data_IF_682132331909
#
_entry.id   IF_682132331909
#
_cell.length_a   1.000
_cell.length_b   1.000
_cell.length_c   1.000
_cell.angle_alpha   90.00
_cell.angle_beta   90.00
_cell.angle_gamma   90.00
#
_symmetry.space_group_name_H-M   'P 1'
#
loop_
_entity.id
_entity.type
_entity.pdbx_description
1 polymer ?
#
# COMPACT_ATOMS: atom_id res chain seq x y z
N UNK A 1 -33.39 42.45 59.04
CA UNK A 1 -33.96 41.54 57.32
C UNK A 1 -34.29 43.28 56.28
N UNK A 2 -33.53 42.95 55.22
CA UNK A 2 -33.70 43.63 54.18
C UNK A 2 -33.47 42.81 52.90
N UNK A 3 -34.70 42.89 52.15
CA UNK A 3 -35.28 42.32 51.00
C UNK A 3 -34.61 43.04 49.39
N UNK A 4 -33.92 42.96 49.18
CA UNK A 4 -33.46 43.54 47.86
C UNK A 4 -34.25 42.82 46.40
N UNK A 5 -35.03 43.45 46.20
CA UNK A 5 -35.44 42.91 45.08
C UNK A 5 -35.04 43.01 43.52
N UNK A 6 -34.29 42.18 42.52
CA UNK A 6 -33.60 42.30 41.81
C UNK A 6 -34.73 42.60 40.63
N UNK A 7 -34.73 43.49 39.58
CA UNK A 7 -35.50 43.85 38.24
C UNK A 7 -34.66 43.54 37.51
N UNK A 8 -35.52 42.30 36.74
CA UNK A 8 -34.70 41.66 35.31
C UNK A 8 -35.11 42.89 34.43
N UNK A 9 -33.95 43.00 33.66
CA UNK A 9 -33.87 43.89 32.04
C UNK A 9 -34.25 42.61 31.01
N UNK A 10 -35.25 42.96 30.16
CA UNK A 10 -35.21 41.95 28.97
C UNK A 10 -34.31 41.67 28.08
N UNK A 11 -34.20 40.68 27.84
CA UNK A 11 -32.64 40.27 26.41
C UNK A 11 -33.57 40.31 25.42
N UNK A 12 -33.13 41.21 24.80
CA UNK A 12 -33.96 41.46 23.37
C UNK A 12 -33.46 40.29 22.61
N UNK A 13 -34.08 39.33 21.93
CA UNK A 13 -33.69 38.63 21.00
C UNK A 13 -32.80 38.65 19.80
N UNK A 14 -32.06 38.85 19.37
CA UNK A 14 -31.30 38.85 18.19
C UNK A 14 -31.46 38.12 17.11
N UNK A 15 -32.37 38.26 16.62
CA UNK A 15 -32.72 37.08 14.84
C UNK A 15 -31.27 37.34 13.90
N UNK A 16 -30.54 36.35 14.02
CA UNK A 16 -29.63 36.44 13.10
C UNK A 16 -30.44 35.58 11.52
N UNK A 17 -30.58 36.89 11.17
CA UNK A 17 -30.73 36.05 9.32
C UNK A 17 -29.71 35.41 8.84
N UNK A 18 -30.56 34.36 8.54
CA UNK A 18 -29.45 33.15 8.25
C UNK A 18 -28.97 34.04 6.20
N UNK A 19 -28.45 34.59 5.72
CA UNK A 19 -28.27 34.27 4.26
C UNK A 19 -27.77 33.63 3.61
N UNK A 20 -29.12 32.99 2.70
CA UNK A 20 -28.50 31.09 1.95
C UNK A 20 -27.70 31.91 0.84
N UNK A 21 -26.75 32.09 0.83
CA UNK A 21 -25.73 32.27 -0.18
C UNK A 21 -25.42 31.32 -0.73
N UNK A 22 -26.26 30.67 -2.11
CA UNK A 22 -25.51 29.46 -2.75
C UNK A 22 -24.38 29.71 -3.64
N UNK A 23 -22.99 29.66 -3.65
CA UNK A 23 -22.09 30.12 -4.45
C UNK A 23 -22.02 28.67 -4.96
N UNK A 24 -22.59 28.21 -6.11
CA UNK A 24 -22.44 27.47 -6.76
C UNK A 24 -20.80 27.19 -6.97
N UNK A 25 -20.18 26.31 -6.40
CA UNK A 25 -18.90 25.56 -6.87
C UNK A 25 -19.14 24.62 -7.79
N UNK A 26 -18.92 25.42 -9.30
CA UNK A 26 -18.61 24.70 -10.48
C UNK A 26 -17.28 23.58 -10.42
N UNK A 27 -17.04 22.85 -10.13
CA UNK A 27 -16.18 21.43 -9.84
C UNK A 27 -16.26 21.17 -11.25
N UNK A 28 -15.31 21.66 -12.75
CA UNK A 28 -15.11 21.00 -13.61
C UNK A 28 -13.96 19.97 -13.31
N UNK A 29 -14.37 18.76 -13.60
CA UNK A 29 -12.70 18.04 -13.60
C UNK A 29 -11.93 18.22 -14.41
N UNK A 30 -10.60 18.60 -14.16
CA UNK A 30 -10.09 18.62 -15.05
C UNK A 30 -9.55 17.10 -15.50
N UNK A 31 -9.05 17.77 -16.94
CA UNK A 31 -8.95 16.35 -17.46
C UNK A 31 -7.29 15.49 -17.03
N UNK A 32 -8.01 14.23 -16.31
CA UNK A 32 -6.65 13.78 -15.28
C UNK A 32 -6.12 12.79 -16.87
N UNK A 33 -4.75 14.03 -16.81
CA UNK A 33 -3.48 13.14 -17.48
C UNK A 33 -3.43 12.13 -16.60
N UNK A 34 -3.85 11.16 -17.11
CA UNK A 34 -3.00 9.79 -16.55
C UNK A 34 -2.14 9.52 -17.06
N UNK A 35 -0.73 10.13 -16.42
CA UNK A 35 0.61 9.48 -16.22
C UNK A 35 0.29 8.17 -15.88
N UNK A 36 0.55 6.97 -16.74
CA UNK A 36 0.56 5.77 -16.34
C UNK A 36 1.39 5.64 -14.87
N UNK A 37 0.50 5.05 -13.53
CA UNK A 37 0.92 4.80 -12.42
C UNK A 37 1.20 3.60 -12.47
N UNK A 38 1.89 3.13 -13.88
CA UNK A 38 2.61 1.83 -14.32
C UNK A 38 4.06 1.95 -13.75
N UNK A 39 4.70 2.88 -13.51
CA UNK A 39 6.53 3.39 -13.65
C UNK A 39 6.62 2.30 -12.20
N UNK A 40 5.91 1.83 -10.65
CA UNK A 40 5.87 0.98 -9.86
C UNK A 40 5.52 -0.26 -9.95
N UNK A 41 4.52 -0.96 -11.10
CA UNK A 41 3.97 -1.96 -11.47
C UNK A 41 4.71 -2.52 -12.34
N UNK A 42 4.74 -3.80 -12.36
CA UNK A 42 5.10 -5.13 -13.71
C UNK A 42 3.80 -5.22 -14.35
N UNK A 43 3.56 -5.55 -15.76
CA UNK A 43 2.51 -6.12 -16.14
C UNK A 43 2.70 -7.49 -16.24
N UNK A 44 4.55 -8.06 -16.02
CA UNK A 44 4.78 -9.76 -15.93
C UNK A 44 3.89 -10.00 -14.28
N UNK A 45 3.14 -10.58 -14.33
CA UNK A 45 2.96 -11.78 -12.71
C UNK A 45 4.07 -12.83 -12.94
N UNK A 46 3.84 -13.91 -13.74
CA UNK A 46 4.78 -14.93 -13.72
C UNK A 46 6.21 -14.64 -12.64
N UNK A 47 6.69 -15.26 -11.48
CA UNK A 47 8.09 -15.04 -11.14
C UNK A 47 9.02 -15.60 -12.38
N UNK A 48 8.96 -16.76 -13.15
CA UNK A 48 9.64 -17.30 -14.34
C UNK A 48 10.48 -16.37 -14.66
N UNK A 49 9.79 -15.27 -15.43
CA UNK A 49 9.79 -14.13 -16.52
C UNK A 49 10.47 -13.11 -16.04
N UNK A 50 11.09 -12.94 -14.77
CA UNK A 50 11.71 -11.61 -14.29
C UNK A 50 13.09 -11.34 -14.39
N UNK A 51 13.46 -10.15 -15.11
CA UNK A 51 14.50 -9.68 -15.59
C UNK A 51 15.01 -8.34 -14.47
N UNK A 52 16.10 -8.82 -14.91
CA UNK A 52 16.89 -7.12 -13.97
C UNK A 52 16.16 -5.89 -14.03
N UNK A 53 15.21 -5.78 -15.15
CA UNK A 53 14.38 -4.49 -15.68
C UNK A 53 13.50 -4.41 -14.80
N UNK A 54 12.69 -5.56 -14.18
CA UNK A 54 11.53 -5.63 -13.34
C UNK A 54 12.31 -4.91 -11.53
N UNK A 55 13.31 -5.03 -11.47
CA UNK A 55 14.18 -4.69 -10.02
C UNK A 55 13.37 -3.46 -9.49
N UNK A 56 12.68 -3.46 -8.53
CA UNK A 56 11.86 -2.33 -7.50
C UNK A 56 10.64 -2.01 -8.20
N UNK A 57 10.11 -3.01 -9.04
CA UNK A 57 8.50 -2.76 -9.51
C UNK A 57 7.94 -4.24 -8.53
N UNK A 58 6.72 -4.04 -8.34
CA UNK A 58 5.84 -4.57 -8.06
C UNK A 58 4.61 -5.33 -8.97
N UNK A 59 5.03 -6.54 -8.93
CA UNK A 59 4.24 -7.62 -9.16
C UNK A 59 2.78 -8.31 -8.34
N UNK A 60 1.70 -8.73 -8.90
CA UNK A 60 0.63 -9.27 -8.31
C UNK A 60 0.48 -10.24 -8.27
N UNK A 61 -0.16 -11.10 -7.41
CA UNK A 61 -0.15 -12.35 -7.16
C UNK A 61 -2.08 -12.70 -6.97
N UNK A 62 -2.73 -13.28 -7.63
CA UNK A 62 -3.93 -13.92 -7.71
C UNK A 62 -4.40 -14.18 -6.10
N UNK A 63 -5.61 -13.72 -5.70
CA UNK A 63 -6.22 -14.35 -4.42
C UNK A 63 -6.11 -16.02 -3.86
N UNK A 64 -6.64 -16.49 -5.04
CA UNK A 64 -6.80 -18.16 -4.98
C UNK A 64 -5.11 -18.28 -5.24
N UNK A 65 -4.40 -17.87 -6.13
CA UNK A 65 -3.22 -18.82 -5.50
C UNK A 65 -1.92 -18.41 -4.37
N UNK A 66 -2.48 -17.34 -3.90
CA UNK A 66 -2.10 -16.71 -2.85
C UNK A 66 -2.65 -17.81 -1.47
N UNK A 67 -3.76 -18.00 -1.52
CA UNK A 67 -4.37 -19.59 -0.50
C UNK A 67 -3.98 -20.25 -0.74
N UNK A 68 -3.32 -20.77 -1.67
CA UNK A 68 -3.24 -22.26 -2.14
C UNK A 68 -1.26 -22.00 -1.48
N UNK A 69 -0.46 -21.55 -2.03
CA UNK A 69 0.78 -21.09 -1.85
C UNK A 69 1.42 -21.03 -0.18
N UNK A 70 0.24 -19.97 0.47
CA UNK A 70 1.06 -19.45 1.73
C UNK A 70 -0.15 -20.07 3.02
N UNK A 71 -0.84 -21.13 2.58
CA UNK A 71 -1.66 -21.57 3.32
C UNK A 71 -1.89 -22.43 4.91
N UNK A 72 -0.11 -22.63 4.83
CA UNK A 72 0.80 -22.92 5.91
C UNK A 72 1.66 -22.11 6.28
N UNK A 73 1.58 -20.99 6.45
CA UNK A 73 2.47 -19.21 6.57
C UNK A 73 3.12 -19.23 5.44
N UNK A 74 4.09 -18.56 6.00
CA UNK A 74 5.26 -17.61 4.97
C UNK A 74 4.90 -16.12 5.01
N UNK A 75 4.07 -15.84 5.46
CA UNK A 75 3.79 -14.41 5.18
C UNK A 75 3.98 -13.51 6.68
N UNK A 76 4.26 -12.66 7.14
CA UNK A 76 4.09 -12.00 8.68
C UNK A 76 2.86 -11.76 8.83
N UNK A 77 2.50 -11.91 9.70
CA UNK A 77 0.38 -11.29 10.22
C UNK A 77 0.69 -9.85 9.85
N UNK A 78 1.36 -9.14 9.71
CA UNK A 78 1.21 -7.69 10.19
C UNK A 78 1.00 -7.56 8.27
N UNK A 79 1.70 -8.01 7.38
CA UNK A 79 1.55 -8.09 6.05
C UNK A 79 -0.04 -8.91 5.62
N UNK A 80 -0.30 -9.67 6.02
CA UNK A 80 -1.79 -10.24 5.86
C UNK A 80 -2.42 -9.02 5.95
N UNK A 81 -2.65 -7.94 7.16
CA UNK A 81 -3.42 -6.82 7.49
C UNK A 81 -3.42 -6.25 6.28
N UNK A 82 -1.81 -5.61 5.31
CA UNK A 82 -2.31 -5.07 4.35
C UNK A 82 -2.54 -5.13 3.40
N UNK A 83 -2.36 -6.34 3.37
CA UNK A 83 -3.05 -7.54 1.56
C UNK A 83 -3.99 -7.03 1.93
N UNK A 84 -5.23 -7.11 3.32
CA UNK A 84 -6.70 -6.73 3.16
C UNK A 84 -6.55 -5.81 3.50
N UNK A 85 -6.37 -4.69 3.79
CA UNK A 85 -6.71 -3.37 3.25
C UNK A 85 -6.51 -2.70 1.94
N UNK A 86 -5.15 -3.65 1.26
CA UNK A 86 -5.01 -3.08 -0.53
C UNK A 86 -6.19 -3.94 -1.27
N UNK A 87 -6.66 -4.91 -0.38
CA UNK A 87 -7.42 -5.89 -1.67
C UNK A 87 -6.67 -6.77 -2.64
N UNK A 88 -5.23 -6.66 -2.46
CA UNK A 88 -4.52 -7.19 -3.47
C UNK A 88 -3.25 -7.64 -2.91
N UNK A 89 -2.06 -9.21 -3.42
CA UNK A 89 -0.93 -9.60 -2.96
C UNK A 89 0.00 -8.72 -3.96
N UNK A 90 0.63 -7.69 -3.25
CA UNK A 90 1.54 -7.34 -4.36
C UNK A 90 2.84 -7.88 -3.74
N UNK A 91 3.75 -8.32 -4.36
CA UNK A 91 5.68 -8.26 -3.59
C UNK A 91 5.82 -7.54 -4.72
N UNK A 92 7.20 -7.06 -4.00
CA UNK A 92 7.89 -6.36 -4.61
C UNK A 92 9.75 -7.33 -4.98
N UNK A 93 10.02 -7.18 -6.15
CA UNK A 93 10.94 -8.04 -6.83
C UNK A 93 12.38 -7.47 -6.60
N UNK A 94 12.89 -7.70 -5.73
CA UNK A 94 14.22 -7.72 -5.30
C UNK A 94 15.48 -8.14 -5.94
N UNK A 95 16.62 -7.42 -6.03
CA UNK A 95 17.85 -8.21 -6.90
C UNK A 95 18.52 -9.95 -6.10
N UNK A 96 18.01 -9.87 -5.01
CA UNK A 96 18.73 -11.36 -4.34
C UNK A 96 17.82 -12.18 -4.91
N UNK A 97 16.55 -12.16 -4.84
CA UNK A 97 15.59 -13.08 -5.41
C UNK A 97 15.66 -13.54 -6.74
N UNK A 98 16.16 -12.33 -8.04
CA UNK A 98 16.52 -12.89 -9.03
C UNK A 98 17.47 -13.51 -9.31
N UNK A 99 18.82 -12.88 -8.74
CA UNK A 99 19.89 -14.21 -8.59
C UNK A 99 19.72 -15.17 -8.15
N UNK A 100 18.92 -15.31 -6.79
CA UNK A 100 18.49 -17.23 -6.49
C UNK A 100 18.17 -17.66 -7.52
N UNK A 101 16.62 -16.89 -8.03
CA UNK A 101 16.09 -17.44 -9.33
C UNK A 101 16.97 -18.20 -10.39
N UNK A 102 18.13 -17.56 -10.80
CA UNK A 102 18.91 -17.76 -11.98
C UNK A 102 20.08 -19.04 -12.04
N UNK A 103 20.35 -18.91 -9.83
CA UNK A 103 20.96 -20.43 -9.77
C UNK A 103 19.79 -21.96 -9.79
N UNK A 104 18.88 -21.87 -8.92
CA UNK A 104 17.92 -22.28 -9.27
C UNK A 104 17.69 -23.15 -10.67
N UNK A 105 17.47 -22.16 -11.92
CA UNK A 105 17.19 -22.56 -13.14
C UNK A 105 18.55 -23.05 -13.49
N UNK A 106 19.49 -23.14 -13.23
CA UNK A 106 20.58 -24.00 -13.52
C UNK A 106 21.41 -24.88 -12.81
N UNK A 107 20.33 -25.72 -11.91
CA UNK A 107 20.78 -26.52 -11.15
C UNK A 107 20.29 -27.88 -11.49
N UNK A 108 21.79 -28.62 -11.89
CA UNK A 108 21.37 -30.01 -11.86
C UNK A 108 21.35 -30.86 -10.75
N UNK A 109 19.65 -31.56 -10.86
CA UNK A 109 18.81 -32.56 -9.49
C UNK A 109 20.09 -33.98 -9.52
N UNK A 110 21.17 -33.73 -10.40
CA UNK A 110 21.72 -35.08 -10.19
C UNK A 110 22.91 -34.91 -8.80
N UNK A 111 23.21 -33.74 -8.44
CA UNK A 111 24.04 -32.87 -7.33
C UNK A 111 23.55 -33.16 -6.00
N UNK A 112 24.56 -32.97 -4.79
CA UNK A 112 23.88 -32.94 -3.98
C UNK A 112 23.32 -31.69 -3.26
N UNK A 113 22.42 -31.84 -2.58
CA UNK A 113 21.24 -30.28 -2.24
C UNK A 113 21.72 -28.94 -1.95
N UNK A 114 21.60 -28.22 -2.85
CA UNK A 114 22.27 -27.08 -2.73
C UNK A 114 21.49 -26.12 -1.19
N UNK A 115 22.53 -25.51 -0.58
CA UNK A 115 21.97 -24.85 0.34
C UNK A 115 22.17 -23.54 0.15
N UNK A 116 20.78 -22.73 0.30
CA UNK A 116 21.00 -20.75 0.46
C UNK A 116 20.76 -20.10 1.48
N UNK A 117 21.57 -19.00 1.81
CA UNK A 117 21.19 -18.36 3.44
C UNK A 117 20.84 -17.40 3.00
N UNK A 118 20.15 -16.24 3.41
CA UNK A 118 19.37 -15.16 3.06
C UNK A 118 19.99 -14.34 4.24
N UNK A 119 21.26 -13.69 4.09
CA UNK A 119 21.66 -12.83 4.90
C UNK A 119 21.27 -11.20 5.02
N UNK A 120 20.35 -10.49 6.23
CA UNK A 120 20.20 -9.11 5.69
C UNK A 120 21.25 -8.63 6.17
N UNK A 121 21.93 -8.09 4.76
CA UNK A 121 22.71 -7.38 4.91
C UNK A 121 22.46 -5.62 5.37
N UNK A 122 22.03 -5.46 6.51
CA UNK A 122 21.83 -3.88 6.63
C UNK A 122 23.69 -2.92 6.56
N UNK A 123 22.97 -2.68 5.34
CA UNK A 123 24.16 -1.78 4.88
C UNK A 123 23.65 -0.24 5.63
N UNK A 124 24.63 -0.39 6.44
CA UNK A 124 25.05 0.93 7.33
C UNK A 124 25.62 1.84 6.32
N UNK A 125 24.35 3.06 6.02
CA UNK A 125 25.15 3.78 4.69
C UNK A 125 25.96 4.82 6.04
N UNK A 126 27.52 4.71 5.29
CA UNK A 126 28.35 5.45 5.09
C UNK A 126 28.13 6.99 5.16
N UNK A 127 27.55 7.91 6.21
CA UNK A 127 27.31 9.40 6.07
C UNK A 127 28.41 9.92 5.74
#
# INVERSE_FOLDING_TARGET
>A
MACYKIKALPIQRLQIKFFKSAAAFSSQPAPVVQEPLSHFRTTENNPTLHTKDHIGKFYTIPQDLRNKLFHSGGIPKEWDVQMKSFNETSLLIRQPAIEIMSVINKIDFSDPAIRFILCILLKKNSY
#
